data_IF_610355055679
#
_entry.id   IF_610355055679
#
_cell.length_a   1.000
_cell.length_b   1.000
_cell.length_c   1.000
_cell.angle_alpha   90.00
_cell.angle_beta   90.00
_cell.angle_gamma   90.00
#
_symmetry.space_group_name_H-M   'P 1'
#
loop_
_entity.id
_entity.type
_entity.pdbx_description
1 polymer ?
#
# COMPACT_ATOMS: atom_id res chain seq x y z
N UNK A 1 5.74 -1.84 -8.05
CA UNK A 1 6.63 -2.84 -8.33
C UNK A 1 7.61 -3.18 -7.41
N UNK A 2 8.13 -2.78 -6.58
CA UNK A 2 9.34 -2.56 -5.38
C UNK A 2 9.03 -3.30 -4.36
N UNK A 3 7.87 -3.09 -3.85
CA UNK A 3 7.26 -3.66 -2.39
C UNK A 3 6.40 -4.48 -2.85
N UNK A 4 6.53 -5.33 -3.79
CA UNK A 4 6.25 -6.59 -4.09
C UNK A 4 7.18 -7.57 -4.18
N UNK A 5 8.02 -7.52 -5.01
CA UNK A 5 9.36 -8.25 -4.77
C UNK A 5 9.85 -7.60 -2.94
N UNK A 6 9.93 -6.71 -2.73
CA UNK A 6 10.27 -6.94 -1.18
C UNK A 6 9.66 -7.75 -0.53
N UNK A 7 7.95 -7.57 -0.49
CA UNK A 7 7.13 -8.34 0.17
C UNK A 7 7.35 -10.09 0.08
N UNK A 8 7.43 -10.54 -0.76
CA UNK A 8 7.08 -11.69 -2.10
C UNK A 8 8.14 -12.34 -1.93
N UNK A 9 9.66 -11.95 -2.84
CA UNK A 9 10.71 -12.51 -3.00
C UNK A 9 11.33 -12.11 -1.52
N UNK A 10 11.68 -11.47 -1.63
CA UNK A 10 13.11 -11.27 -0.15
C UNK A 10 11.50 -11.39 0.99
N UNK A 11 10.66 -11.66 1.81
CA UNK A 11 9.75 -12.12 2.46
C UNK A 11 9.97 -10.70 3.47
N UNK A 12 10.00 -9.67 3.24
CA UNK A 12 10.51 -8.57 4.46
C UNK A 12 9.04 -8.08 4.34
N UNK A 13 8.87 -7.67 5.97
CA UNK A 13 7.49 -7.00 6.32
C UNK A 13 7.72 -5.48 5.71
N UNK A 14 6.76 -5.41 4.74
CA UNK A 14 6.57 -4.23 3.91
C UNK A 14 5.25 -3.33 3.78
N UNK A 15 5.02 -2.52 4.87
CA UNK A 15 3.74 -1.38 4.84
C UNK A 15 3.70 -0.47 3.88
N UNK A 16 2.80 -0.11 3.08
CA UNK A 16 2.67 1.12 2.21
C UNK A 16 1.81 1.77 2.55
N UNK A 17 2.14 3.24 2.89
CA UNK A 17 0.77 4.38 3.25
C UNK A 17 0.75 5.09 2.06
N UNK A 18 -0.53 4.93 2.54
CA UNK A 18 -1.21 5.61 0.67
C UNK A 18 -2.20 7.01 1.50
N UNK A 19 -1.71 8.13 1.13
CA UNK A 19 -2.86 9.42 0.75
C UNK A 19 -3.91 9.61 0.30
N UNK A 20 -3.29 9.18 -0.71
CA UNK A 20 -4.36 9.66 -1.94
C UNK A 20 -5.43 8.48 -2.60
N UNK A 21 -5.07 7.07 -1.94
CA UNK A 21 -6.29 6.12 -2.35
C UNK A 21 -5.92 5.48 -3.84
N UNK A 22 -4.26 5.81 -4.03
CA UNK A 22 -4.62 5.83 -5.59
C UNK A 22 -3.45 4.09 -5.32
N UNK A 23 -3.32 3.72 -4.85
CA UNK A 23 -2.46 2.34 -4.07
C UNK A 23 -3.23 0.93 -4.07
N UNK A 24 -3.84 1.01 -5.27
CA UNK A 24 -4.78 -0.81 -5.57
C UNK A 24 -6.27 -0.92 -4.92
N UNK A 25 -6.75 0.83 -4.83
CA UNK A 25 -8.14 1.21 -4.83
C UNK A 25 -8.82 0.20 -3.74
N UNK A 26 -10.04 0.64 -3.86
CA UNK A 26 -11.14 0.34 -2.58
C UNK A 26 -11.75 -1.03 -2.40
N UNK A 27 -10.90 -1.96 -3.29
CA UNK A 27 -10.73 -3.40 -3.11
C UNK A 27 -10.49 -4.34 -2.11
N UNK A 28 -11.32 -5.49 -1.42
CA UNK A 28 -10.79 -6.09 -0.57
C UNK A 28 -9.71 -6.98 -0.98
N UNK A 29 -9.69 -7.49 -2.48
CA UNK A 29 -9.07 -8.57 -3.20
C UNK A 29 -7.45 -7.55 -3.43
N UNK A 30 -6.64 -8.54 -3.06
CA UNK A 30 -5.24 -8.14 -2.93
C UNK A 30 -4.46 -7.44 -4.07
N UNK A 31 -4.44 -6.50 -4.41
CA UNK A 31 -3.80 -5.50 -5.84
C UNK A 31 -2.00 -6.73 -6.04
N UNK A 32 -2.63 -7.12 -7.59
CA UNK A 32 -1.37 -7.83 -7.56
C UNK A 32 -0.01 -6.90 -7.42
N UNK A 33 -0.17 -5.32 -7.83
CA UNK A 33 1.33 -4.59 -7.95
C UNK A 33 1.83 -4.67 -6.65
N UNK A 34 0.79 -4.75 -5.24
CA UNK A 34 1.90 -4.72 -4.31
C UNK A 34 1.81 -5.86 -3.60
N UNK A 35 1.44 -6.96 -4.18
CA UNK A 35 1.56 -8.54 -3.51
C UNK A 35 0.95 -8.86 -2.09
N UNK A 36 2.25 -9.39 -1.38
CA UNK A 36 1.71 -9.70 0.36
C UNK A 36 1.54 -8.00 1.34
N UNK A 37 2.01 -6.66 0.47
CA UNK A 37 2.14 -6.00 1.13
C UNK A 37 1.21 -5.60 1.85
N UNK A 38 1.05 -4.84 3.10
CA UNK A 38 0.13 -3.77 4.20
C UNK A 38 -0.25 -2.60 3.24
N UNK A 39 -1.44 -2.65 2.62
CA UNK A 39 -1.79 -0.95 2.72
C UNK A 39 -1.91 -0.75 4.13
N UNK A 40 -2.19 0.42 4.19
CA UNK A 40 -2.54 1.09 5.22
C UNK A 40 -2.99 2.73 4.47
N UNK A 41 -4.23 3.38 4.78
CA UNK A 41 -4.92 4.73 4.22
C UNK A 41 -4.87 5.58 5.48
N UNK A 42 -4.24 6.47 4.84
CA UNK A 42 -4.17 8.09 5.53
C UNK A 42 -5.88 8.45 5.79
N UNK A 43 -6.55 8.19 7.07
CA UNK A 43 -7.78 9.09 7.38
C UNK A 43 -8.18 9.76 7.26
N UNK A 44 -7.46 11.26 7.44
CA UNK A 44 -7.60 12.82 7.29
C UNK A 44 -6.81 13.34 5.76
N UNK A 45 -7.56 13.09 4.62
CA UNK A 45 -6.70 13.71 3.86
C UNK A 45 -6.37 15.26 3.88
N UNK A 46 -7.32 15.66 4.35
CA UNK A 46 -7.39 17.30 5.30
C UNK A 46 -5.67 17.89 6.12
N UNK A 47 -5.46 16.88 6.54
CA UNK A 47 -4.46 17.10 7.12
C UNK A 47 -2.78 16.77 6.49
N UNK A 48 -2.75 16.18 5.33
CA UNK A 48 -1.75 15.89 4.82
C UNK A 48 -1.25 17.49 4.21
N UNK A 49 -1.56 18.39 3.70
CA UNK A 49 -1.25 19.51 3.46
C UNK A 49 -0.71 20.43 4.16
N UNK A 50 0.29 20.81 4.28
CA UNK A 50 0.75 22.22 5.14
C UNK A 50 1.90 22.79 4.34
#
# INVERSE_FOLDING_TARGET
EIARMLADDHKKRVVIIDTSNEIGGDGDVPHSGIGRARRMQVPNVNMQHN
#
